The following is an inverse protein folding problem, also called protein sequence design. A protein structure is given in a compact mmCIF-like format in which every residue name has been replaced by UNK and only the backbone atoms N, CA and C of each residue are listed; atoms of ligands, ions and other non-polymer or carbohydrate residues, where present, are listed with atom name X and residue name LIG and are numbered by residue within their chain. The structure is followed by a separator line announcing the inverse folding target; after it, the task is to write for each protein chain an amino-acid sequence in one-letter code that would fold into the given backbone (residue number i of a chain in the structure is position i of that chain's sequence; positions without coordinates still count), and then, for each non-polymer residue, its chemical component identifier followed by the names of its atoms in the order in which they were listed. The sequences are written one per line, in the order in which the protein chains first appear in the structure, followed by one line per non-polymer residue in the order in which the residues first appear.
data_IF_358370646679
#
_entry.id   IF_358370646679
#
_cell.length_a   1.000
_cell.length_b   1.000
_cell.length_c   1.000
_cell.angle_alpha   90.00
_cell.angle_beta   90.00
_cell.angle_gamma   90.00
#
_symmetry.space_group_name_H-M   'P 1'
#
loop_
_entity.id
_entity.type
_entity.pdbx_description
1 polymer ?
#
# COMPACT_ATOMS: atom_id res chain seq x y z
N UNK A 1 6.40 3.16 19.13
CA UNK A 1 6.47 2.37 18.18
C UNK A 1 7.70 2.72 17.65
N UNK A 2 9.08 2.52 17.60
CA UNK A 2 10.35 2.88 16.71
C UNK A 2 10.39 3.39 15.68
N UNK A 3 10.70 4.24 15.42
CA UNK A 3 11.10 4.73 13.27
C UNK A 3 12.21 3.12 13.17
N UNK A 4 11.98 2.24 12.52
CA UNK A 4 12.80 1.32 12.03
C UNK A 4 13.56 2.42 10.85
N UNK A 5 14.66 3.17 11.32
CA UNK A 5 15.37 3.71 10.46
C UNK A 5 16.47 2.52 9.87
N UNK A 6 16.18 2.14 8.46
CA UNK A 6 15.66 2.91 7.21
C UNK A 6 17.54 2.75 6.69
N UNK A 7 18.14 1.98 6.24
CA UNK A 7 19.19 0.76 5.46
C UNK A 7 18.82 0.43 4.41
N UNK A 8 17.37 -0.29 4.58
CA UNK A 8 16.81 -0.99 3.22
C UNK A 8 15.85 -0.13 2.23
N UNK A 9 15.49 0.69 3.11
CA UNK A 9 13.94 1.59 2.51
C UNK A 9 14.35 2.90 1.42
N UNK A 10 13.96 2.20 0.01
CA UNK A 10 14.55 3.47 -0.21
C UNK A 10 13.64 4.37 -1.51
N UNK A 11 12.16 3.84 -1.03
CA UNK A 11 10.91 4.61 -0.99
C UNK A 11 9.84 4.22 -0.63
N UNK A 12 9.13 4.92 -0.31
CA UNK A 12 7.93 4.70 0.70
C UNK A 12 6.81 5.38 0.25
N UNK A 13 5.69 4.81 -0.27
CA UNK A 13 4.25 5.52 -0.25
C UNK A 13 3.24 4.92 0.90
N UNK A 14 2.77 6.01 1.52
CA UNK A 14 1.82 5.39 2.70
C UNK A 14 0.32 6.02 2.01
N UNK A 15 -0.87 5.22 2.30
CA UNK A 15 -1.97 5.59 1.83
C UNK A 15 -3.42 5.38 3.38
N UNK A 16 -3.70 6.73 3.43
CA UNK A 16 -4.28 6.25 4.59
C UNK A 16 -6.51 6.21 4.15
N UNK A 17 -6.72 5.08 4.68
CA UNK A 17 -8.05 4.62 4.02
C UNK A 17 -8.71 4.00 5.87
N UNK A 18 -8.99 4.82 6.36
CA UNK A 18 -9.60 4.85 7.86
C UNK A 18 -9.14 4.14 8.30
N UNK A 19 -9.73 2.62 9.26
CA UNK A 19 -9.11 2.16 9.58
C UNK A 19 -8.07 1.31 9.31
N UNK A 20 -7.66 0.95 8.03
CA UNK A 20 -6.90 0.76 7.39
C UNK A 20 -5.78 1.61 7.09
N UNK A 21 -4.29 1.32 7.03
CA UNK A 21 -3.10 1.73 6.33
C UNK A 21 -2.79 1.02 5.22
N UNK A 22 -2.16 1.26 3.93
CA UNK A 22 -1.12 0.71 3.05
C UNK A 22 0.50 1.35 2.98
N UNK A 23 1.26 0.25 2.92
CA UNK A 23 2.39 0.94 2.59
C UNK A 23 2.96 0.33 1.28
N UNK A 24 3.19 1.17 0.41
CA UNK A 24 4.48 0.91 -0.71
C UNK A 24 5.13 1.12 -0.84
N UNK A 25 6.21 0.09 -0.72
CA UNK A 25 7.86 0.23 0.29
C UNK A 25 8.63 -0.51 -0.87
N UNK A 26 9.51 0.28 -1.35
CA UNK A 26 10.15 -0.33 -2.52
C UNK A 26 11.69 -0.51 -1.50
N UNK A 27 12.22 -1.94 -1.45
CA UNK A 27 13.55 -2.09 -0.29
C UNK A 27 14.62 -2.45 -1.45
N UNK A 28 15.92 -2.56 -0.32
CA UNK A 28 17.34 -2.81 -1.04
C UNK A 28 17.43 -4.79 -0.89
N UNK A 29 17.90 -5.22 -1.29
CA UNK A 29 18.66 -6.60 -0.85
C UNK A 29 19.93 -6.27 -0.45
N UNK A 30 20.82 -7.25 0.51
CA UNK A 30 22.05 -7.15 0.45
C UNK A 30 23.23 -6.97 -0.60
N UNK A 31 22.15 -7.66 -1.73
CA UNK A 31 22.67 -8.34 -3.01
C UNK A 31 22.86 -6.67 -4.03
N UNK A 32 22.01 -5.47 -3.08
CA UNK A 32 21.78 -4.19 -4.40
C UNK A 32 21.11 -4.76 -5.29
N UNK A 33 19.70 -5.53 -5.01
CA UNK A 33 18.89 -5.60 -5.76
C UNK A 33 17.83 -4.96 -4.55
N UNK A 34 16.52 -4.84 -5.50
CA UNK A 34 15.34 -4.33 -5.13
C UNK A 34 14.17 -5.04 -5.29
N UNK A 35 12.95 -4.87 -4.39
CA UNK A 35 11.70 -5.69 -4.26
C UNK A 35 10.84 -4.48 -3.62
N UNK A 36 9.46 -4.69 -3.88
CA UNK A 36 8.74 -4.27 -3.71
C UNK A 36 7.79 -4.62 -2.28
N UNK A 37 7.72 -4.24 -1.05
CA UNK A 37 6.99 -4.84 -0.12
C UNK A 37 5.39 -3.63 0.01
N UNK A 38 3.95 -4.51 0.06
CA UNK A 38 2.91 -3.71 -0.14
C UNK A 38 2.65 -4.65 1.21
N UNK A 39 2.33 -3.60 2.37
CA UNK A 39 1.74 -4.06 3.72
C UNK A 39 0.13 -3.05 3.84
N UNK A 40 -0.65 -3.88 4.53
CA UNK A 40 -1.86 -3.66 5.00
C UNK A 40 -2.11 -3.71 6.21
N UNK A 41 -2.28 -2.61 7.40
CA UNK A 41 -2.24 -2.17 8.43
C UNK A 41 -3.67 -2.11 8.89
N UNK A 42 -4.46 -3.18 9.90
CA UNK A 42 -5.77 -2.94 10.22
C UNK A 42 -5.64 -2.57 11.44
N UNK A 43 -6.74 -1.51 11.85
CA UNK A 43 -6.64 -1.19 13.28
C UNK A 43 -7.73 -2.22 13.81
N UNK A 44 -7.54 -2.78 14.84
CA UNK A 44 -8.71 -3.61 15.06
C UNK A 44 -9.00 -3.24 17.24
N UNK A 45 -9.94 -2.88 16.97
CA UNK A 45 -10.40 -2.31 18.37
C UNK A 45 -10.97 -3.73 19.08
N UNK A 46 -10.12 -4.23 20.54
CA UNK A 46 -10.21 -5.77 21.27
C UNK A 46 -10.06 -4.48 22.41
N UNK A 47 -11.16 -6.08 23.74
CA UNK A 47 -11.34 -5.22 24.99
C UNK A 47 -10.69 -4.79 25.96
N UNK A 48 -9.40 -5.12 25.56
CA UNK A 48 -8.12 -4.76 26.61
C UNK A 48 -7.51 -3.73 25.56
N UNK A 49 -7.83 -3.07 24.78
CA UNK A 49 -6.84 -1.94 23.56
C UNK A 49 -6.71 -1.85 22.50
N UNK A 50 -5.88 -1.46 21.78
CA UNK A 50 -6.09 -1.00 20.10
C UNK A 50 -4.93 -2.41 19.74
N UNK A 51 -4.96 -3.26 18.92
CA UNK A 51 -4.39 -3.72 18.31
C UNK A 51 -4.12 -3.64 16.74
N UNK A 52 -2.78 -3.77 15.92
CA UNK A 52 -2.84 -3.81 14.56
C UNK A 52 -2.90 -5.37 14.04
N UNK A 53 -3.40 -5.57 12.86
CA UNK A 53 -3.11 -6.86 12.28
C UNK A 53 -2.83 -6.11 10.77
N UNK A 54 -1.86 -6.96 10.52
CA UNK A 54 -0.66 -6.80 9.20
C UNK A 54 -0.33 -7.81 8.36
N UNK A 55 -0.98 -7.52 7.04
CA UNK A 55 -0.39 -8.36 6.27
C UNK A 55 0.66 -7.69 5.00
N UNK A 56 1.16 -8.44 5.00
CA UNK A 56 2.26 -8.23 4.09
C UNK A 56 2.84 -9.09 2.46
N UNK A 57 2.73 -8.25 1.18
CA UNK A 57 3.34 -8.84 0.29
C UNK A 57 4.51 -8.35 -0.23
N UNK A 58 5.79 -9.63 -0.40
CA UNK A 58 6.81 -9.27 -0.69
C UNK A 58 6.86 -9.67 -2.56
N UNK A 59 7.48 -8.40 -3.57
CA UNK A 59 7.39 -8.85 -4.76
C UNK A 59 8.98 -8.64 -5.20
N UNK A 60 9.23 -9.27 -6.16
CA UNK A 60 10.43 -9.57 -6.44
C UNK A 60 10.32 -8.87 -8.31
N UNK A 61 11.62 -8.83 -8.62
CA UNK A 61 11.51 -7.69 -10.05
C UNK A 61 11.35 -9.04 -10.80
N UNK A 62 11.44 -10.09 -10.62
CA UNK A 62 10.85 -11.46 -11.71
C UNK A 62 9.42 -10.93 -12.32
N UNK A 63 8.52 -10.53 -10.77
CA UNK A 63 6.82 -10.87 -10.82
C UNK A 63 6.71 -9.94 -11.14
N UNK A 64 7.07 -8.33 -11.07
CA UNK A 64 6.38 -7.23 -10.83
C UNK A 64 5.52 -7.08 -12.16
N UNK A 65 6.24 -7.33 -13.48
CA UNK A 65 5.28 -7.16 -14.30
C UNK A 65 3.94 -7.97 -14.60
N UNK A 66 4.00 -9.22 -14.76
CA UNK A 66 3.03 -10.41 -14.04
C UNK A 66 1.90 -10.08 -12.88
N UNK A 67 2.45 -9.04 -11.87
CA UNK A 67 1.70 -8.64 -11.05
C UNK A 67 0.69 -7.62 -11.28
N UNK A 68 1.59 -7.18 -11.58
CA UNK A 68 0.67 -5.35 -12.21
C UNK A 68 -0.44 -5.20 -13.34
N UNK A 69 0.20 -6.26 -14.25
CA UNK A 69 -0.91 -6.55 -15.23
C UNK A 69 -2.27 -6.82 -14.68
N UNK A 70 -2.09 -8.03 -13.85
CA UNK A 70 -2.96 -8.72 -13.13
C UNK A 70 -3.66 -7.94 -12.47
N UNK A 71 -3.42 -7.28 -11.57
CA UNK A 71 -3.65 -6.06 -10.96
C UNK A 71 -4.84 -4.89 -11.57
N UNK A 72 -4.02 -4.34 -12.73
CA UNK A 72 -4.75 -3.43 -13.37
C UNK A 72 -6.05 -4.23 -13.86
N UNK A 73 -5.92 -5.58 -15.05
CA UNK A 73 -7.38 -5.98 -15.75
C UNK A 73 -8.44 -6.26 -14.37
N UNK A 74 -7.91 -6.59 -13.44
CA UNK A 74 -9.20 -6.68 -12.24
C UNK A 74 -9.53 -5.29 -11.83
N UNK A 75 -8.48 -4.47 -11.87
CA UNK A 75 -9.44 -3.31 -11.53
C UNK A 75 -10.22 -2.80 -12.32
N UNK A 76 -9.49 -2.89 -13.50
CA UNK A 76 -10.11 -2.43 -14.89
C UNK A 76 -11.76 -3.15 -14.97
N UNK A 77 -11.68 -4.37 -14.74
CA UNK A 77 -13.23 -4.79 -14.80
C UNK A 77 -14.07 -5.09 -13.69
N UNK A 78 -13.90 -4.57 -12.59
CA UNK A 78 -14.21 -3.98 -11.61
C UNK A 78 -14.96 -2.42 -11.57
N UNK A 79 -14.17 -1.25 -12.15
CA UNK A 79 -14.32 -0.11 -12.43
C UNK A 79 -15.34 -0.15 -13.66
N UNK A 80 -15.05 -0.51 -14.93
CA UNK A 80 -15.80 -0.58 -15.78
C UNK A 80 -16.50 -1.47 -16.29
N UNK A 81 -17.00 -2.85 -15.52
CA UNK A 81 -17.93 -3.85 -15.34
C UNK A 81 -18.92 -4.10 -14.51
N UNK A 82 -18.23 -3.98 -13.67
CA UNK A 82 -18.72 -4.53 -12.28
C UNK A 82 -19.69 -2.97 -11.45
N UNK A 83 -18.32 -1.63 -11.65
CA UNK A 83 -19.48 -0.54 -10.73
C UNK A 83 -19.28 0.53 -11.55
N UNK A 84 -19.51 0.51 -12.69
CA UNK A 84 -19.57 1.30 -13.97
C UNK A 84 -19.61 2.67 -13.26
N UNK A 85 -20.66 2.79 -12.66
CA UNK A 85 -21.29 4.08 -11.64
C UNK A 85 -21.00 4.51 -10.50
N UNK A 86 -20.70 4.17 -9.95
CA UNK A 86 -20.03 4.56 -9.19
C UNK A 86 -18.63 5.16 -9.13
N UNK A 87 -18.54 6.60 -8.48
CA UNK A 87 -17.88 7.95 -8.77
C UNK A 87 -16.42 7.58 -7.77
N UNK A 88 -15.24 6.47 -8.09
CA UNK A 88 -14.47 6.45 -7.32
C UNK A 88 -13.15 7.19 -7.05
N UNK A 89 -13.46 8.40 -7.87
CA UNK A 89 -12.71 9.47 -7.46
C UNK A 89 -13.01 10.91 -6.45
N UNK A 90 -14.38 10.56 -6.11
CA UNK A 90 -15.12 11.48 -5.18
C UNK A 90 -14.03 11.36 -3.86
N UNK A 91 -13.33 10.57 -3.67
CA UNK A 91 -12.62 10.42 -2.38
C UNK A 91 -11.09 10.52 -2.69
N UNK A 92 -10.92 11.07 -3.52
CA UNK A 92 -9.02 11.55 -3.95
C UNK A 92 -8.80 13.01 -3.19
N UNK A 93 -9.91 13.66 -3.55
CA UNK A 93 -9.79 14.59 -2.64
C UNK A 93 -8.90 15.20 -1.21
N UNK A 94 -8.42 14.34 -0.54
CA UNK A 94 -7.79 14.51 0.59
C UNK A 94 -6.01 14.59 0.53
N UNK A 95 -5.54 14.94 -1.17
CA UNK A 95 -4.22 14.53 -0.88
C UNK A 95 -3.55 15.70 -0.94
N UNK A 96 -4.40 17.01 -1.05
CA UNK A 96 -3.54 18.43 -0.80
C UNK A 96 -4.04 18.97 0.55
N UNK A 97 -2.42 18.68 1.09
CA UNK A 97 -2.56 19.39 2.44
C UNK A 97 -1.34 19.08 3.56
N UNK A 98 -0.37 18.80 2.98
CA UNK A 98 0.70 19.20 3.66
C UNK A 98 2.07 20.00 2.78
N UNK A 99 3.04 20.92 2.70
CA UNK A 99 4.02 21.78 2.31
C UNK A 99 4.48 21.08 3.39
N UNK A 100 6.07 20.64 2.93
CA UNK A 100 7.13 20.34 3.83
C UNK A 100 7.38 21.14 4.84
N UNK A 101 7.67 20.57 5.78
CA UNK A 101 8.32 21.16 6.74
C UNK A 101 9.49 20.05 7.79
#
# INVERSE_FOLDING_TARGET
MEPHTGLDEVYSKRVNAGKRVYFFDIKSTRGKDYYLTITESKKRTEADGMAYEKHKIFLYKEDVNKFIRALNEVVDHLKTTLMADYAFDQFDRNAEGNPTK
#
